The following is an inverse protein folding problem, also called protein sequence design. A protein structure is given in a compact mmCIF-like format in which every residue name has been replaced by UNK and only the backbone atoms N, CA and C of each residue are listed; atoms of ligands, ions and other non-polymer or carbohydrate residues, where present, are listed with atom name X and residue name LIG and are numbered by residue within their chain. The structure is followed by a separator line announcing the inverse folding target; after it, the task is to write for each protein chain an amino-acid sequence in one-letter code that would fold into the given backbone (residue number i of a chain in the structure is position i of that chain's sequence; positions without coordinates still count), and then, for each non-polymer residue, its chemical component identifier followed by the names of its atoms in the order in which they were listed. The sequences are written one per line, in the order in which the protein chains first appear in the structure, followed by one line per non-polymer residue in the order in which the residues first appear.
data_IF_619893113204
#
_entry.id   IF_619893113204
#
_cell.length_a   1.000
_cell.length_b   1.000
_cell.length_c   1.000
_cell.angle_alpha   90.00
_cell.angle_beta   90.00
_cell.angle_gamma   90.00
#
_symmetry.space_group_name_H-M   'P 1'
#
loop_
_entity.id
_entity.type
_entity.pdbx_description
1 polymer ?
#
# COMPACT_ATOMS: atom_id res chain seq x y z
N UNK A 1 -58.62 0.53 -26.27
CA UNK A 1 -57.25 1.41 -25.49
C UNK A 1 -55.93 0.46 -25.83
N UNK A 2 -56.02 -0.39 -25.83
CA UNK A 2 -54.57 -1.31 -25.76
C UNK A 2 -53.67 -1.50 -26.61
N UNK A 3 -54.53 -1.11 -27.64
CA UNK A 3 -53.78 -1.56 -29.92
C UNK A 3 -53.12 -0.41 -29.95
N UNK A 4 -52.77 0.72 -29.07
CA UNK A 4 -51.91 2.00 -29.04
C UNK A 4 -51.27 1.78 -28.63
N UNK A 5 -50.47 0.97 -27.57
CA UNK A 5 -49.49 0.91 -26.71
C UNK A 5 -48.74 0.26 -27.31
N UNK A 6 -49.11 -0.92 -27.96
CA UNK A 6 -48.26 -1.91 -28.89
C UNK A 6 -47.04 -1.13 -30.08
N UNK A 7 -48.07 -0.55 -30.39
CA UNK A 7 -47.28 0.50 -31.76
C UNK A 7 -46.10 1.39 -31.21
N UNK A 8 -46.29 1.70 -30.20
CA UNK A 8 -44.88 1.78 -29.98
C UNK A 8 -43.90 1.55 -29.47
N UNK A 9 -43.91 0.30 -29.46
CA UNK A 9 -42.72 -1.24 -29.02
C UNK A 9 -42.39 -1.72 -30.53
N UNK A 10 -42.72 -1.31 -31.80
CA UNK A 10 -42.34 -1.82 -32.88
C UNK A 10 -41.47 -0.63 -33.63
N UNK A 11 -40.63 -0.20 -33.31
CA UNK A 11 -39.36 0.54 -33.55
C UNK A 11 -38.10 -0.23 -33.69
N UNK A 12 -37.89 -1.19 -34.23
CA UNK A 12 -36.54 -1.88 -34.32
C UNK A 12 -35.66 -1.27 -34.09
N UNK A 13 -34.44 -1.82 -33.84
CA UNK A 13 -33.20 -0.77 -33.92
C UNK A 13 -32.86 -1.01 -34.80
N UNK A 14 -31.77 0.15 -35.33
CA UNK A 14 -31.00 0.54 -36.55
C UNK A 14 -29.83 -0.40 -35.79
N UNK A 15 -29.07 -1.34 -37.24
CA UNK A 15 -27.60 -1.80 -37.31
C UNK A 15 -26.85 -0.96 -36.84
N UNK A 16 -26.63 0.24 -36.81
CA UNK A 16 -25.64 1.40 -36.50
C UNK A 16 -25.81 1.69 -34.93
N UNK A 17 -27.12 2.15 -34.54
CA UNK A 17 -27.62 1.46 -33.33
C UNK A 17 -27.55 0.89 -32.13
N UNK A 18 -27.01 -0.91 -32.70
CA UNK A 18 -26.87 -1.57 -31.88
C UNK A 18 -25.54 -1.84 -31.67
N UNK A 19 -24.18 -1.23 -32.83
CA UNK A 19 -23.11 -1.66 -32.85
C UNK A 19 -22.50 -0.35 -31.68
N UNK A 20 -23.41 1.40 -32.21
CA UNK A 20 -23.16 2.14 -31.04
C UNK A 20 -22.87 1.39 -29.66
N UNK A 21 -24.27 0.43 -29.60
CA UNK A 21 -24.30 0.60 -27.80
C UNK A 21 -23.26 -0.58 -27.74
N UNK A 22 -23.01 -1.99 -28.35
CA UNK A 22 -22.19 -2.32 -28.15
C UNK A 22 -20.69 -1.98 -27.86
N UNK A 23 -20.07 -0.95 -28.47
CA UNK A 23 -19.03 -0.24 -28.26
C UNK A 23 -19.35 0.70 -26.56
N UNK A 24 -19.95 1.30 -26.88
CA UNK A 24 -20.18 1.64 -25.03
C UNK A 24 -19.96 0.61 -24.31
N UNK A 25 -21.51 0.14 -24.33
CA UNK A 25 -21.24 -1.26 -23.00
C UNK A 25 -19.70 -1.46 -23.31
N UNK A 26 -18.67 -2.07 -24.11
CA UNK A 26 -17.57 -2.38 -24.40
C UNK A 26 -16.52 -1.88 -23.41
N UNK A 27 -16.62 -0.28 -23.90
CA UNK A 27 -15.63 0.90 -23.25
C UNK A 27 -15.65 0.56 -21.79
N UNK A 28 -17.03 0.48 -21.72
CA UNK A 28 -17.36 1.16 -20.27
C UNK A 28 -17.33 0.05 -19.53
N UNK A 29 -17.10 -1.28 -19.72
CA UNK A 29 -17.14 -2.56 -19.04
C UNK A 29 -15.48 -2.55 -18.65
N UNK A 30 -15.02 -1.98 -19.98
CA UNK A 30 -13.34 -1.95 -20.07
C UNK A 30 -12.71 -0.93 -18.42
N UNK A 31 -13.14 0.26 -18.68
CA UNK A 31 -13.12 1.64 -17.84
C UNK A 31 -13.41 0.81 -16.36
N UNK A 32 -14.44 0.94 -15.96
CA UNK A 32 -14.88 0.55 -14.82
C UNK A 32 -14.00 -0.79 -13.98
N UNK A 33 -14.04 -1.69 -14.71
CA UNK A 33 -12.79 -2.53 -14.13
C UNK A 33 -11.44 -2.24 -14.04
N UNK A 34 -10.81 -1.56 -14.99
CA UNK A 34 -9.78 -0.70 -14.67
C UNK A 34 -9.59 0.32 -13.53
N UNK A 35 -10.73 0.87 -13.12
CA UNK A 35 -10.94 1.90 -12.31
C UNK A 35 -10.98 1.00 -10.60
N UNK A 36 -11.84 0.10 -10.50
CA UNK A 36 -11.52 -1.22 -9.86
C UNK A 36 -9.93 -1.50 -9.16
N UNK A 37 -9.45 -1.88 -10.38
CA UNK A 37 -8.13 -2.67 -10.48
C UNK A 37 -7.60 -1.69 -9.79
N UNK A 38 -7.87 -0.65 -10.00
CA UNK A 38 -6.38 0.96 -9.18
C UNK A 38 -6.98 0.72 -8.25
N UNK A 39 -8.07 0.93 -7.52
CA UNK A 39 -8.33 1.70 -5.96
C UNK A 39 -7.65 0.04 -5.52
N UNK A 40 -8.41 -1.25 -5.79
CA UNK A 40 -7.75 -2.26 -4.80
C UNK A 40 -6.07 -2.48 -4.44
N UNK A 41 -5.31 -2.30 -5.91
CA UNK A 41 -3.69 -1.81 -5.80
C UNK A 41 -3.81 -0.28 -5.03
N UNK A 42 -4.29 0.60 -4.89
CA UNK A 42 -4.13 1.53 -4.18
C UNK A 42 -4.05 1.14 -2.58
N UNK A 43 -5.07 0.53 -2.60
CA UNK A 43 -5.52 0.09 -1.08
C UNK A 43 -4.34 -0.72 -0.45
N UNK A 44 -4.05 -1.44 -1.83
CA UNK A 44 -3.16 -3.08 -0.95
C UNK A 44 -1.52 -1.78 -0.64
N UNK A 45 -1.55 -0.73 -1.50
CA UNK A 45 -0.15 -0.34 -1.23
C UNK A 45 -0.48 0.57 -0.02
N UNK A 46 -1.13 1.49 0.68
CA UNK A 46 -1.63 2.07 1.61
C UNK A 46 -1.33 1.18 2.83
N UNK A 47 -2.03 -0.31 2.93
CA UNK A 47 -2.13 -0.80 3.66
C UNK A 47 -0.76 -1.24 4.08
N UNK A 48 0.43 -1.85 3.15
CA UNK A 48 2.02 -2.12 2.95
C UNK A 48 2.62 -0.72 3.50
N UNK A 49 2.13 0.89 3.10
CA UNK A 49 3.02 1.14 3.73
C UNK A 49 2.55 1.86 4.79
N UNK A 50 1.36 1.53 5.64
CA UNK A 50 1.09 1.87 7.14
C UNK A 50 1.80 0.46 7.81
N UNK A 51 1.83 -0.79 7.53
CA UNK A 51 2.54 -1.86 8.24
C UNK A 51 4.10 -1.37 8.28
N UNK A 52 4.74 -0.99 7.39
CA UNK A 52 6.18 -0.63 7.34
C UNK A 52 6.29 0.47 8.25
N UNK A 53 5.42 1.49 8.01
CA UNK A 53 5.69 2.87 9.17
C UNK A 53 5.57 2.51 10.27
N UNK A 54 4.68 1.43 10.78
CA UNK A 54 4.16 1.65 11.98
C UNK A 54 5.28 0.56 12.80
N UNK A 55 6.42 -0.09 12.17
CA UNK A 55 7.11 -1.09 12.39
C UNK A 55 8.67 0.07 12.93
N UNK A 56 8.63 0.85 11.59
CA UNK A 56 9.79 1.59 11.73
C UNK A 56 9.66 2.82 12.74
N UNK A 57 8.29 2.80 12.97
CA UNK A 57 7.84 4.22 14.40
C UNK A 57 8.01 3.46 15.41
N UNK A 58 7.74 2.11 15.37
CA UNK A 58 7.78 1.28 17.03
C UNK A 58 9.71 0.95 16.97
N UNK A 59 10.36 0.24 16.37
CA UNK A 59 11.57 0.45 16.37
C UNK A 59 12.14 1.47 16.99
N UNK A 60 11.65 3.19 15.83
CA UNK A 60 12.55 4.21 17.04
C UNK A 60 12.20 4.75 18.45
N UNK A 61 10.97 4.22 18.29
CA UNK A 61 10.65 4.57 19.96
C UNK A 61 10.93 3.73 20.66
N UNK A 62 11.65 2.31 20.47
CA UNK A 62 12.40 1.94 21.48
C UNK A 62 13.53 2.17 21.75
N UNK A 63 14.52 2.32 20.79
CA UNK A 63 15.65 2.78 20.33
C UNK A 63 15.94 4.31 20.96
N UNK A 64 14.96 5.31 21.30
CA UNK A 64 14.72 6.30 21.51
C UNK A 64 14.43 6.19 23.24
N UNK A 65 13.46 5.50 23.65
CA UNK A 65 13.04 5.14 25.40
C UNK A 65 14.28 4.34 25.94
N UNK A 66 15.06 3.10 25.34
CA UNK A 66 15.82 2.29 26.12
C UNK A 66 17.07 2.45 24.71
N UNK A 67 18.35 3.34 24.84
CA UNK A 67 18.87 3.26 23.98
C UNK A 67 20.16 1.84 24.23
N UNK A 68 20.02 1.24 25.26
CA UNK A 68 21.21 -0.10 25.67
C UNK A 68 20.36 -1.08 25.42
N UNK A 69 18.83 -1.47 24.76
CA UNK A 69 18.10 -2.36 24.63
C UNK A 69 19.09 -3.66 23.74
N UNK A 70 19.06 -4.83 24.23
CA UNK A 70 19.53 -5.67 23.31
C UNK A 70 18.62 -6.32 22.26
N UNK A 71 19.60 -6.17 21.11
CA UNK A 71 19.11 -6.45 19.66
C UNK A 71 18.44 -7.64 19.74
N UNK A 72 18.67 -9.01 20.14
CA UNK A 72 17.49 -10.10 20.49
C UNK A 72 16.56 -9.56 21.03
N UNK A 73 16.38 -9.12 22.16
CA UNK A 73 14.90 -8.74 22.45
C UNK A 73 14.20 -7.89 21.43
N UNK A 74 14.59 -6.80 20.82
CA UNK A 74 14.05 -6.28 19.88
C UNK A 74 13.47 -6.91 18.66
N UNK A 75 14.47 -8.36 18.32
CA UNK A 75 14.45 -9.30 17.12
C UNK A 75 13.15 -10.04 17.71
N UNK A 76 12.72 -10.58 18.97
CA UNK A 76 11.90 -11.37 19.43
C UNK A 76 10.19 -10.81 19.65
N UNK A 77 10.41 -9.79 19.55
CA UNK A 77 9.16 -8.89 20.02
C UNK A 77 8.59 -8.42 18.40
N UNK A 78 9.36 -8.20 17.46
CA UNK A 78 9.06 -7.49 16.20
C UNK A 78 9.12 -8.64 14.86
N UNK A 79 9.85 -9.93 15.31
CA UNK A 79 9.97 -10.75 13.97
C UNK A 79 11.08 -10.29 13.08
N UNK A 80 12.18 -9.46 13.56
CA UNK A 80 13.41 -8.83 12.75
C UNK A 80 14.39 -9.85 12.98
N UNK A 81 15.25 -9.98 11.43
CA UNK A 81 16.22 -10.35 11.30
C UNK A 81 17.11 -9.77 11.04
N UNK A 82 18.76 -10.17 11.37
CA UNK A 82 19.85 -9.57 11.03
C UNK A 82 19.54 -8.08 11.69
N UNK A 83 19.65 -7.76 12.70
CA UNK A 83 19.55 -6.43 13.22
C UNK A 83 21.22 -6.03 13.29
N UNK A 84 22.01 -4.89 12.85
CA UNK A 84 23.53 -4.68 13.00
C UNK A 84 23.08 -2.84 13.49
N UNK A 85 24.14 -2.77 14.26
CA UNK A 85 24.46 -1.11 14.65
C UNK A 85 25.35 -0.29 14.26
N UNK A 86 25.25 0.24 13.43
CA UNK A 86 26.80 1.23 12.86
C UNK A 86 26.97 2.58 13.33
N UNK A 87 27.90 3.13 14.32
CA UNK A 87 28.10 3.96 14.65
C UNK A 87 28.29 5.51 13.05
N UNK A 88 27.41 6.03 12.85
CA UNK A 88 27.38 7.06 11.32
C UNK A 88 28.50 8.30 12.31
N UNK A 89 28.50 9.02 13.27
CA UNK A 89 29.25 10.24 13.34
C UNK A 89 29.29 10.43 15.09
N UNK A 90 29.85 10.71 15.36
CA UNK A 90 30.00 11.36 16.97
C UNK A 90 30.46 12.80 17.18
N UNK A 91 29.35 13.16 17.99
CA UNK A 91 29.46 14.43 17.97
C UNK A 91 29.30 14.75 19.84
N UNK A 92 30.56 15.12 20.10
CA UNK A 92 30.49 15.70 21.56
C UNK A 92 30.19 14.52 22.95
N UNK A 93 28.61 14.33 22.92
CA UNK A 93 28.13 13.56 23.82
C UNK A 93 27.05 12.71 23.02
N UNK A 94 26.47 13.11 21.83
CA UNK A 94 25.42 12.47 21.33
C UNK A 94 26.92 11.52 20.18
N UNK A 95 26.31 10.38 20.17
CA UNK A 95 26.20 9.66 19.35
C UNK A 95 25.54 9.42 18.05
N UNK A 96 25.34 9.40 16.97
CA UNK A 96 24.23 9.20 15.47
C UNK A 96 24.87 7.23 15.06
N UNK A 97 23.58 6.81 15.66
CA UNK A 97 23.96 5.29 14.92
C UNK A 97 22.84 5.16 13.83
N UNK A 98 23.45 4.58 13.29
CA UNK A 98 21.78 3.86 11.98
C UNK A 98 21.97 2.00 12.69
N UNK A 99 20.58 1.91 12.89
CA UNK A 99 20.85 0.52 12.60
C UNK A 99 19.43 0.07 11.49
N UNK A 100 20.36 -0.96 11.19
CA UNK A 100 20.07 -1.89 9.42
C UNK A 100 19.73 -2.88 10.57
N UNK A 101 18.29 -3.39 9.48
CA UNK A 101 17.83 -4.48 10.23
C UNK A 101 16.40 -5.27 9.06
N UNK A 102 16.25 -6.21 8.88
CA UNK A 102 15.74 -6.89 7.93
C UNK A 102 14.02 -7.30 8.15
N UNK A 103 13.45 -6.45 7.76
CA UNK A 103 12.04 -7.25 8.05
C UNK A 103 11.30 -7.92 6.65
N UNK A 104 10.42 -9.12 6.48
CA UNK A 104 10.03 -9.28 5.39
C UNK A 104 10.78 -10.10 4.41
N UNK A 105 11.85 -9.87 4.52
CA UNK A 105 13.37 -10.24 3.66
C UNK A 105 13.61 -8.65 2.67
N UNK A 106 13.21 -7.61 3.47
CA UNK A 106 13.65 -6.36 2.84
C UNK A 106 14.31 -5.80 4.03
N UNK A 107 15.73 -5.39 3.56
CA UNK A 107 16.75 -4.15 4.68
C UNK A 107 16.09 -3.15 4.45
N UNK A 108 15.89 -2.48 5.82
CA UNK A 108 15.61 -1.05 6.22
C UNK A 108 16.87 -0.30 6.96
N UNK A 109 16.60 0.64 7.37
CA UNK A 109 17.37 1.63 8.45
C UNK A 109 16.73 2.49 9.18
N UNK A 110 17.00 2.95 10.19
CA UNK A 110 16.79 4.47 11.40
C UNK A 110 18.17 4.86 11.60
N UNK A 111 17.75 5.95 11.70
CA UNK A 111 19.03 6.59 12.11
C UNK A 111 18.76 7.30 13.54
N UNK A 112 19.20 7.14 14.61
CA UNK A 112 18.93 7.73 16.01
C UNK A 112 20.45 8.01 16.97
N UNK A 113 19.77 9.24 17.23
CA UNK A 113 20.69 10.09 18.74
C UNK A 113 20.62 9.32 19.82
N UNK A 114 21.69 8.84 19.88
CA UNK A 114 21.80 8.30 21.61
C UNK A 114 22.93 9.17 22.61
#
# INVERSE_FOLDING_TARGET
MVKKMIHKLQKGFSLLEVVISLLIISITFVAYSQLIEQNLKSQELKKSFIKDSDNRINILTIYTIEPQIDNTEIAEVFDIRDISETTITKYQKFDEIRIEFSLDNQTTYITVLK
#
